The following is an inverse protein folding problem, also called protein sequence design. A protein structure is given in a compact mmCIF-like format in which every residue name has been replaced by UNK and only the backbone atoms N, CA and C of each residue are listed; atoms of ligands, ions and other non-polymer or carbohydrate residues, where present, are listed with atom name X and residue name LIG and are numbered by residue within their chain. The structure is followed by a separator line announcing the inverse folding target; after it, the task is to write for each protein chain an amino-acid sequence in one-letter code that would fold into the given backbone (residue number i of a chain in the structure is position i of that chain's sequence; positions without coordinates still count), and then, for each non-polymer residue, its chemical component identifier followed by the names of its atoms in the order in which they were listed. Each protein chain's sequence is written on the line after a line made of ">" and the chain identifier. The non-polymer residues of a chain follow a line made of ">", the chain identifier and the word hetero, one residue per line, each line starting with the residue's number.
data_IF_456084272971
#
_entry.id   IF_456084272971
#
_cell.length_a   1.000
_cell.length_b   1.000
_cell.length_c   1.000
_cell.angle_alpha   90.00
_cell.angle_beta   90.00
_cell.angle_gamma   90.00
#
_symmetry.space_group_name_H-M   'P 1'
#
loop_
_entity.id
_entity.type
_entity.pdbx_description
1 polymer ?
#
# COMPACT_ATOMS: atom_id res chain seq x y z
N UNK A 1 31.00 5.01 6.28
CA UNK A 1 30.22 7.09 6.32
C UNK A 1 29.37 6.88 7.74
N UNK A 2 29.47 7.79 8.72
CA UNK A 2 28.86 7.19 9.66
C UNK A 2 27.21 8.34 9.93
N UNK A 3 26.58 7.82 9.64
CA UNK A 3 25.40 8.08 9.78
C UNK A 3 24.57 8.03 11.20
N UNK A 4 24.08 9.13 11.56
CA UNK A 4 23.53 9.45 13.33
C UNK A 4 21.72 9.13 13.07
N UNK A 5 21.27 8.14 13.46
CA UNK A 5 19.85 7.97 13.91
C UNK A 5 19.18 8.58 14.91
N UNK A 6 18.19 9.82 14.95
CA UNK A 6 17.50 10.61 16.22
C UNK A 6 16.40 10.78 15.58
N UNK A 7 15.70 10.76 17.33
CA UNK A 7 14.23 11.40 16.87
C UNK A 7 14.38 12.69 16.30
N UNK A 8 13.32 12.78 15.39
CA UNK A 8 12.88 14.17 14.92
C UNK A 8 11.73 14.58 15.44
N UNK A 9 11.22 16.29 14.82
CA UNK A 9 9.95 16.54 15.18
C UNK A 9 8.65 15.96 13.78
N UNK A 10 7.45 16.04 14.18
CA UNK A 10 6.81 15.98 13.24
C UNK A 10 6.44 16.78 11.92
N UNK A 11 7.13 17.96 12.43
CA UNK A 11 7.32 19.01 11.59
C UNK A 11 8.65 18.93 10.51
N UNK A 12 9.74 18.70 11.13
CA UNK A 12 10.99 17.92 10.26
C UNK A 12 10.47 17.01 9.47
N UNK A 13 10.02 16.04 9.49
CA UNK A 13 9.65 14.97 8.80
C UNK A 13 8.61 15.11 7.66
N UNK A 14 7.77 16.34 8.17
CA UNK A 14 6.87 16.51 7.12
C UNK A 14 7.23 17.55 5.88
N UNK A 15 8.37 18.25 6.35
CA UNK A 15 9.17 19.14 5.60
C UNK A 15 10.10 17.99 5.19
N UNK A 16 10.83 17.51 5.44
CA UNK A 16 11.15 16.31 4.59
C UNK A 16 10.27 15.46 3.43
N UNK A 17 8.99 14.89 3.57
CA UNK A 17 8.17 14.50 3.13
C UNK A 17 7.59 15.34 2.00
N UNK A 18 7.24 16.68 2.01
CA UNK A 18 7.23 17.98 1.22
C UNK A 18 8.52 18.14 0.36
N UNK A 19 9.50 17.66 0.53
CA UNK A 19 10.72 17.43 -0.40
C UNK A 19 11.05 16.19 -1.44
N UNK A 20 10.16 15.60 -1.32
CA UNK A 20 10.19 14.16 -2.11
C UNK A 20 9.00 13.74 -2.51
N UNK A 21 9.13 13.77 -4.30
CA UNK A 21 7.91 13.70 -5.42
C UNK A 21 6.57 12.53 -4.31
N UNK A 22 6.97 11.82 -3.93
CA UNK A 22 6.25 10.83 -2.65
C UNK A 22 7.21 10.22 -1.49
N UNK A 23 5.99 9.84 -0.75
CA UNK A 23 6.22 9.04 -0.04
C UNK A 23 5.35 8.27 0.54
N UNK A 24 5.21 6.86 0.56
CA UNK A 24 3.92 6.06 1.60
C UNK A 24 3.23 6.95 2.60
N UNK A 25 1.84 6.86 2.43
CA UNK A 25 1.00 7.15 3.27
C UNK A 25 1.13 6.81 4.54
N UNK A 26 1.54 5.65 5.05
CA UNK A 26 2.37 4.88 5.99
C UNK A 26 3.51 5.28 6.54
N UNK A 27 3.99 6.77 6.46
CA UNK A 27 5.09 6.95 7.15
C UNK A 27 4.96 8.50 7.59
N UNK A 28 3.44 8.96 7.10
CA UNK A 28 3.37 10.23 7.59
C UNK A 28 2.73 10.18 8.77
N UNK A 29 4.06 11.39 9.54
CA UNK A 29 3.40 11.66 11.28
C UNK A 29 2.35 11.20 11.64
N UNK A 30 1.25 11.81 10.97
CA UNK A 30 0.16 12.02 11.45
C UNK A 30 -0.84 10.33 11.43
N UNK A 31 0.03 9.71 10.28
CA UNK A 31 -0.58 7.78 10.62
C UNK A 31 0.24 7.15 11.98
N UNK A 32 0.67 7.78 12.73
CA UNK A 32 0.96 7.56 14.06
C UNK A 32 0.03 7.57 14.98
N UNK A 33 -0.51 8.57 14.32
CA UNK A 33 -2.04 9.23 15.68
C UNK A 33 -3.43 8.48 14.91
N UNK A 34 -3.56 7.40 13.52
CA UNK A 34 -4.14 6.46 13.52
C UNK A 34 -4.47 5.31 14.01
N UNK A 35 -3.16 5.00 14.28
CA UNK A 35 -2.73 3.37 14.87
C UNK A 35 -3.46 3.54 16.54
N UNK A 36 -4.22 3.21 16.81
CA UNK A 36 -4.71 2.73 18.47
C UNK A 36 -3.61 1.57 18.83
N UNK A 37 -3.19 1.76 19.91
CA UNK A 37 -2.95 0.96 20.25
C UNK A 37 -1.25 0.81 19.98
N UNK A 38 -0.83 1.75 19.45
CA UNK A 38 0.46 1.99 18.68
C UNK A 38 1.03 3.01 19.61
N UNK A 39 2.39 3.36 19.75
CA UNK A 39 3.10 4.41 20.55
C UNK A 39 4.14 4.84 18.67
N UNK A 40 3.92 6.09 18.57
CA UNK A 40 4.92 6.34 16.99
C UNK A 40 6.11 7.37 17.44
N UNK A 41 7.10 7.66 16.47
CA UNK A 41 8.20 7.86 16.86
C UNK A 41 8.75 8.28 15.38
N UNK A 42 8.77 9.73 14.94
CA UNK A 42 10.17 10.28 13.63
C UNK A 42 11.23 9.70 13.73
N UNK A 43 12.06 9.33 12.91
CA UNK A 43 13.18 9.40 12.49
C UNK A 43 13.96 9.83 11.90
N UNK A 44 15.15 10.57 12.00
CA UNK A 44 16.15 10.96 10.64
C UNK A 44 17.21 10.56 10.70
N UNK A 45 17.51 10.30 9.81
CA UNK A 45 19.36 9.83 9.03
C UNK A 45 20.01 11.21 9.46
N UNK A 46 20.92 11.34 9.55
CA UNK A 46 21.87 12.72 9.61
C UNK A 46 23.18 12.15 8.95
N UNK A 47 24.18 13.17 8.12
CA UNK A 47 25.05 13.01 7.91
C UNK A 47 25.93 14.86 8.47
N UNK A 48 26.45 14.41 9.19
CA UNK A 48 26.92 16.10 9.79
C UNK A 48 25.68 16.46 10.59
N UNK A 49 24.92 17.43 9.91
CA UNK A 49 23.57 18.63 10.69
C UNK A 49 22.91 18.05 9.30
N UNK A 50 22.97 17.89 8.37
CA UNK A 50 22.06 17.65 7.13
C UNK A 50 20.96 16.28 7.32
N UNK A 51 20.02 16.58 7.45
CA UNK A 51 19.05 15.16 7.45
C UNK A 51 18.82 14.83 5.65
N UNK A 52 19.54 13.44 5.46
CA UNK A 52 19.47 13.09 4.57
C UNK A 52 18.14 11.73 4.07
N UNK A 53 17.60 11.74 5.09
CA UNK A 53 16.82 10.39 5.23
C UNK A 53 15.48 10.56 6.64
N UNK A 54 14.22 9.75 5.88
CA UNK A 54 13.65 9.92 7.22
C UNK A 54 12.71 8.62 7.35
N UNK A 55 11.65 8.15 8.33
CA UNK A 55 11.03 6.90 8.88
C UNK A 55 9.50 7.73 9.65
N UNK A 56 8.99 6.95 9.84
CA UNK A 56 7.87 6.79 10.76
C UNK A 56 7.82 5.33 11.11
N UNK A 57 8.62 5.29 12.98
CA UNK A 57 8.35 3.69 13.69
C UNK A 57 6.98 3.85 14.18
N UNK A 58 6.43 2.71 14.00
CA UNK A 58 5.45 2.17 14.78
C UNK A 58 6.09 1.30 16.49
N UNK A 59 5.74 1.53 17.48
CA UNK A 59 5.85 0.39 18.45
C UNK A 59 4.91 0.26 19.13
N UNK A 60 4.35 -1.50 18.80
CA UNK A 60 3.45 -2.28 19.81
C UNK A 60 3.93 -2.62 20.48
N UNK A 61 3.43 -2.23 22.31
CA UNK A 61 4.29 -2.46 23.30
C UNK A 61 3.61 -4.11 23.94
N UNK A 62 4.38 -5.03 24.40
CA UNK A 62 4.08 -6.47 24.77
C UNK A 62 3.30 -6.06 26.02
N UNK A 63 1.70 -6.50 26.27
CA UNK A 63 1.00 -6.81 26.80
C UNK A 63 1.42 -6.93 28.68
N UNK A 64 1.14 -6.04 29.55
CA UNK A 64 1.90 -5.76 30.99
C UNK A 64 3.58 -5.39 30.92
N UNK A 65 4.14 -5.18 29.69
CA UNK A 65 5.34 -4.86 29.58
C UNK A 65 5.74 -3.58 28.65
N UNK A 66 5.40 -2.83 29.00
CA UNK A 66 5.75 -1.93 28.68
C UNK A 66 6.75 -1.04 27.96
N UNK A 67 8.51 -1.90 28.22
CA UNK A 67 9.60 -1.15 28.14
C UNK A 67 9.89 -2.30 26.87
N UNK A 68 9.37 -3.45 26.05
CA UNK A 68 9.20 -3.98 25.09
C UNK A 68 8.04 -4.00 24.27
N UNK A 69 8.66 -3.70 23.12
CA UNK A 69 7.95 -3.31 21.93
C UNK A 69 8.18 -4.25 20.51
N UNK A 70 7.65 -5.06 19.59
CA UNK A 70 7.84 -4.88 18.23
C UNK A 70 7.78 -3.45 17.49
N UNK A 71 8.77 -3.22 16.76
CA UNK A 71 8.96 -1.71 16.02
C UNK A 71 8.24 -2.31 14.90
N UNK A 72 7.82 -1.26 14.03
CA UNK A 72 7.36 -1.60 12.45
C UNK A 72 7.48 -0.10 11.77
N UNK A 73 8.39 -0.23 10.32
CA UNK A 73 8.24 0.79 9.88
C UNK A 73 7.16 0.61 8.57
N UNK A 74 6.18 0.41 8.39
CA UNK A 74 5.25 0.22 7.27
C UNK A 74 5.70 0.88 6.00
N UNK A 75 6.17 0.20 4.84
CA UNK A 75 6.65 1.14 3.63
C UNK A 75 7.71 2.16 3.68
N UNK A 76 8.33 1.71 4.62
CA UNK A 76 9.55 2.61 5.00
C UNK A 76 10.34 2.20 5.36
N UNK A 77 11.90 2.78 5.93
CA UNK A 77 11.92 4.20 5.46
C UNK A 77 12.22 4.54 4.18
N UNK A 78 11.90 6.32 3.87
CA UNK A 78 12.49 7.13 3.15
C UNK A 78 13.79 7.16 3.30
N UNK A 79 14.70 6.36 2.39
CA UNK A 79 16.03 6.22 2.90
C UNK A 79 16.47 6.37 1.17
N UNK A 80 18.22 6.35 0.94
CA UNK A 80 18.61 6.02 -0.06
C UNK A 80 18.53 4.71 -0.61
N UNK A 81 17.73 3.55 -0.01
CA UNK A 81 17.71 2.67 -0.66
C UNK A 81 18.96 2.06 -2.63
N UNK A 82 18.60 2.80 -2.68
CA UNK A 82 19.41 2.25 -4.19
C UNK A 82 20.55 3.38 -4.90
N UNK A 83 20.87 3.40 -3.61
CA UNK A 83 22.48 4.33 -3.54
C UNK A 83 22.89 5.10 -4.74
N UNK A 84 21.66 5.99 -4.75
CA UNK A 84 22.14 7.24 -5.96
C UNK A 84 22.00 8.67 -5.46
N UNK A 85 21.98 8.73 -4.20
CA UNK A 85 22.23 9.99 -4.15
C UNK A 85 23.03 10.53 -2.61
N UNK A 86 23.23 9.53 -2.04
CA UNK A 86 24.87 9.18 -1.03
C UNK A 86 25.36 8.45 -1.95
N UNK A 87 26.78 8.75 -2.03
CA UNK A 87 28.00 8.06 -2.81
C UNK A 87 28.71 7.89 -1.71
N UNK A 88 29.00 6.29 -1.98
CA UNK A 88 29.73 5.73 -1.02
C UNK A 88 29.14 5.47 0.67
N UNK A 89 28.34 5.63 0.54
CA UNK A 89 27.16 5.32 1.53
C UNK A 89 27.12 3.61 1.46
N UNK A 90 26.66 2.97 2.52
CA UNK A 90 26.57 1.19 1.83
C UNK A 90 24.99 1.38 2.89
N UNK A 91 24.41 -0.01 2.44
CA UNK A 91 22.85 0.12 2.96
C UNK A 91 23.08 -0.48 3.89
N UNK A 92 24.21 -0.99 5.24
CA UNK A 92 24.45 -1.21 6.26
C UNK A 92 24.88 0.47 7.46
N UNK A 93 25.26 1.09 6.25
CA UNK A 93 25.62 2.69 7.25
C UNK A 93 24.25 3.07 7.62
N UNK A 94 22.77 2.77 6.58
CA UNK A 94 21.53 3.10 7.18
C UNK A 94 21.07 2.24 7.95
N UNK A 95 21.21 0.69 8.04
CA UNK A 95 20.49 0.19 8.56
C UNK A 95 20.85 -0.07 10.45
N UNK A 96 22.08 0.01 10.55
CA UNK A 96 22.75 -0.44 11.49
C UNK A 96 22.28 1.12 12.66
N UNK A 97 22.93 1.81 12.72
CA UNK A 97 22.20 3.08 13.45
C UNK A 97 20.60 2.78 13.54
N UNK A 98 19.67 2.75 12.74
CA UNK A 98 18.41 2.23 12.84
C UNK A 98 18.06 1.24 13.92
N UNK A 99 18.62 -0.16 13.63
CA UNK A 99 18.64 -0.90 14.41
C UNK A 99 19.80 -1.19 15.88
N UNK A 100 20.54 0.08 16.11
CA UNK A 100 20.68 0.25 17.21
C UNK A 100 19.77 1.27 18.08
N UNK A 101 18.87 2.25 17.00
CA UNK A 101 18.26 3.28 18.00
C UNK A 101 17.06 2.34 18.18
N UNK A 102 16.50 1.53 17.61
CA UNK A 102 14.86 1.01 18.34
C UNK A 102 15.73 -0.60 19.22
N UNK A 103 16.30 -0.65 18.97
CA UNK A 103 17.42 -1.70 20.39
C UNK A 103 17.14 -0.82 21.91
N UNK A 104 17.50 0.39 21.46
CA UNK A 104 17.96 1.36 22.82
C UNK A 104 16.12 1.85 23.41
N UNK A 105 15.14 1.86 22.47
CA UNK A 105 13.86 2.35 22.95
C UNK A 105 13.59 1.19 23.34
N UNK A 106 14.14 -0.38 23.25
CA UNK A 106 13.26 -1.47 23.89
C UNK A 106 12.84 -2.57 23.25
N UNK A 107 12.90 -2.28 21.18
CA UNK A 107 12.38 -3.51 20.49
C UNK A 107 13.27 -4.11 20.37
N UNK A 108 12.00 -5.42 20.71
CA UNK A 108 12.98 -6.45 20.26
C UNK A 108 12.63 -7.52 18.93
N UNK A 109 11.81 -6.60 18.18
CA UNK A 109 12.12 -7.06 16.49
C UNK A 109 11.59 -5.63 16.12
N UNK A 110 12.52 -5.77 14.65
CA UNK A 110 11.90 -4.65 13.84
C UNK A 110 11.69 -5.01 12.38
N UNK A 111 10.15 -4.78 12.16
CA UNK A 111 10.06 -5.22 10.97
C UNK A 111 9.67 -4.03 9.99
N UNK A 112 9.84 -4.25 8.71
CA UNK A 112 10.14 -3.14 8.04
C UNK A 112 9.92 -3.80 6.51
N UNK A 113 9.06 -2.81 5.67
CA UNK A 113 8.57 -3.04 4.26
C UNK A 113 8.79 -1.96 3.40
N UNK A 114 10.23 -1.47 3.13
CA UNK A 114 9.93 -0.40 2.33
C UNK A 114 9.37 -0.65 0.53
N UNK A 115 8.98 0.67 0.04
CA UNK A 115 8.53 0.72 -1.00
C UNK A 115 9.20 0.20 -2.40
N UNK A 116 10.00 -0.12 -2.24
CA UNK A 116 11.00 -0.33 -3.67
C UNK A 116 10.59 -1.51 -4.36
N UNK A 117 10.40 -1.35 -5.50
CA UNK A 117 10.22 -1.89 -6.56
C UNK A 117 10.86 -3.09 -7.17
N UNK A 118 11.26 -4.25 -7.15
CA UNK A 118 11.76 -5.04 -8.08
C UNK A 118 11.32 -6.29 -9.35
N UNK A 119 10.16 -5.95 -9.53
CA UNK A 119 9.23 -6.60 -10.69
C UNK A 119 8.74 -6.28 -11.66
N UNK A 120 8.05 -5.74 -12.83
CA UNK A 120 7.04 -5.32 -13.42
C UNK A 120 6.49 -5.93 -14.42
N UNK A 121 4.82 -6.59 -14.49
CA UNK A 121 4.46 -7.35 -15.31
C UNK A 121 3.17 -5.90 -15.96
N UNK A 122 3.26 -5.43 -17.55
CA UNK A 122 2.06 -4.94 -18.12
C UNK A 122 0.97 -5.66 -18.19
N UNK A 123 -0.41 -4.97 -18.20
CA UNK A 123 -1.42 -5.89 -18.14
C UNK A 123 -1.81 -7.05 -19.44
N UNK A 124 -0.94 -6.24 -20.50
CA UNK A 124 -1.17 -7.30 -21.72
C UNK A 124 -0.32 -8.62 -21.48
N UNK A 125 0.78 -8.95 -20.49
CA UNK A 125 1.74 -9.66 -20.59
C UNK A 125 1.02 -10.73 -19.63
N UNK A 126 -0.10 -10.09 -18.55
CA UNK A 126 -0.58 -11.04 -17.30
C UNK A 126 -1.70 -11.74 -18.27
N UNK A 127 -2.09 -10.41 -19.58
CA UNK A 127 -3.53 -11.24 -19.89
C UNK A 127 -3.53 -12.41 -20.90
N UNK A 128 -2.45 -12.39 -21.50
CA UNK A 128 -1.58 -13.42 -22.60
C UNK A 128 -1.58 -14.84 -21.74
N UNK A 129 -0.83 -14.65 -20.48
CA UNK A 129 -0.80 -16.07 -19.58
C UNK A 129 -2.27 -16.73 -19.08
N UNK A 130 -2.89 -15.65 -18.87
CA UNK A 130 -4.41 -15.88 -18.52
C UNK A 130 -5.07 -16.69 -19.45
N UNK A 131 -4.70 -15.89 -20.77
CA UNK A 131 -5.47 -17.22 -22.35
C UNK A 131 -4.75 -18.04 -22.07
N UNK A 132 -3.42 -18.35 -22.30
CA UNK A 132 -2.87 -19.45 -22.90
C UNK A 132 -3.57 -20.44 -21.56
N UNK A 133 -3.70 -20.15 -20.01
CA UNK A 133 -4.39 -20.67 -18.78
C UNK A 133 -5.92 -21.06 -19.69
N UNK A 134 -6.35 -20.70 -19.71
CA UNK A 134 -7.80 -20.52 -20.25
C UNK A 134 -7.98 -21.37 -21.48
N UNK A 135 -7.39 -21.28 -22.51
CA UNK A 135 -6.90 -22.35 -23.62
C UNK A 135 -6.52 -23.98 -23.13
N UNK A 136 -5.93 -24.16 -22.09
CA UNK A 136 -5.87 -25.48 -21.56
C UNK A 136 -4.20 -26.09 -21.96
N UNK A 137 -3.15 -24.82 -21.96
CA UNK A 137 -1.68 -25.64 -22.33
C UNK A 137 -1.54 -26.00 -21.55
N UNK A 138 -0.04 -27.20 -21.55
CA UNK A 138 0.50 -28.06 -20.72
C UNK A 138 0.87 -27.35 -20.14
N UNK A 139 1.22 -27.57 -18.66
CA UNK A 139 1.49 -26.49 -17.42
C UNK A 139 1.94 -25.15 -17.80
N UNK A 140 0.19 -24.60 -17.48
CA UNK A 140 0.04 -23.12 -18.30
C UNK A 140 0.27 -22.66 -16.53
N UNK A 141 1.21 -21.39 -16.71
CA UNK A 141 1.58 -20.48 -15.52
C UNK A 141 0.93 -20.10 -14.08
N UNK A 142 0.65 -20.38 -13.44
CA UNK A 142 -0.24 -20.20 -12.26
C UNK A 142 -0.08 -19.12 -11.20
N UNK A 143 1.34 -18.15 -11.12
CA UNK A 143 1.39 -16.81 -10.76
C UNK A 143 1.85 -16.09 -11.76
N UNK A 144 1.43 -14.83 -11.68
CA UNK A 144 2.33 -13.66 -12.00
C UNK A 144 3.76 -13.62 -12.13
N UNK A 145 4.24 -13.92 -10.53
CA UNK A 145 5.69 -14.27 -10.62
C UNK A 145 6.30 -15.27 -11.45
N UNK A 146 5.57 -16.26 -11.91
CA UNK A 146 5.97 -17.59 -12.68
C UNK A 146 6.49 -16.82 -14.36
N UNK A 147 5.71 -15.65 -14.54
CA UNK A 147 6.12 -14.71 -15.72
C UNK A 147 7.43 -14.27 -15.60
N UNK A 148 8.29 -14.10 -17.30
CA UNK A 148 9.29 -13.21 -17.20
C UNK A 148 8.79 -11.83 -17.32
N UNK A 149 8.89 -11.19 -16.29
CA UNK A 149 8.85 -9.48 -15.91
C UNK A 149 9.37 -8.52 -16.94
N UNK A 150 8.44 -7.91 -17.45
CA UNK A 150 8.46 -6.60 -18.42
C UNK A 150 9.94 -5.60 -17.88
N UNK A 151 9.71 -5.77 -16.85
CA UNK A 151 10.78 -4.84 -16.05
C UNK A 151 11.64 -5.92 -14.99
N UNK A 152 12.56 -5.72 -14.69
CA UNK A 152 13.10 -5.77 -13.24
C UNK A 152 14.20 -4.73 -12.41
N UNK A 153 14.70 -4.48 -11.65
CA UNK A 153 15.63 -3.72 -10.80
C UNK A 153 16.58 -4.39 -9.96
N UNK A 154 17.84 -4.37 -11.12
CA UNK A 154 19.07 -5.29 -10.34
C UNK A 154 19.49 -4.63 -9.03
N UNK A 155 19.22 -3.03 -8.59
CA UNK A 155 19.33 -2.43 -7.90
C UNK A 155 18.34 -2.93 -6.50
N UNK A 156 17.66 -3.05 -6.83
CA UNK A 156 15.97 -3.85 -5.92
C UNK A 156 16.61 -4.98 -5.54
N UNK A 157 17.01 -5.79 -6.38
CA UNK A 157 17.93 -7.42 -5.97
C UNK A 157 19.16 -7.29 -5.18
N UNK A 158 19.74 -6.36 -5.04
CA UNK A 158 20.46 -6.15 -4.57
C UNK A 158 20.67 -5.56 -3.10
N UNK A 159 19.69 -5.26 -3.09
CA UNK A 159 19.17 -4.61 -1.80
C UNK A 159 18.35 -5.99 -0.59
N UNK A 160 17.71 -6.78 -1.80
CA UNK A 160 17.01 -8.13 -1.22
C UNK A 160 18.27 -8.98 -0.38
N UNK A 161 19.12 -9.45 -1.26
CA UNK A 161 20.61 -10.04 -1.50
C UNK A 161 21.24 -9.18 0.11
N UNK A 162 21.34 -8.01 0.41
CA UNK A 162 21.71 -7.42 1.38
C UNK A 162 21.65 -7.79 2.40
N UNK A 163 20.27 -7.52 2.45
CA UNK A 163 19.13 -8.06 3.61
C UNK A 163 18.73 -8.89 4.11
N UNK A 164 19.27 -10.03 2.94
CA UNK A 164 19.13 -11.62 3.39
C UNK A 164 20.58 -11.95 4.35
N UNK A 165 21.70 -11.29 3.75
CA UNK A 165 23.13 -11.24 3.68
C UNK A 165 23.57 -10.85 5.17
N UNK A 166 22.40 -9.94 5.44
CA UNK A 166 22.65 -9.22 6.94
C UNK A 166 21.61 -10.29 8.25
N UNK A 167 20.51 -11.74 7.88
CA UNK A 167 20.11 -11.79 8.74
C UNK A 167 18.64 -11.45 8.98
N UNK A 168 18.33 -10.33 8.17
CA UNK A 168 16.66 -10.35 8.02
C UNK A 168 15.94 -11.17 7.16
N UNK A 169 14.51 -11.45 7.71
CA UNK A 169 14.21 -12.70 7.33
C UNK A 169 12.63 -12.05 6.64
N UNK A 170 12.03 -12.83 5.45
CA UNK A 170 10.75 -12.44 5.19
C UNK A 170 9.79 -13.49 5.87
N UNK A 171 9.06 -13.14 6.71
CA UNK A 171 8.25 -13.79 7.29
C UNK A 171 7.60 -14.23 5.56
N UNK A 172 6.46 -15.84 5.37
CA UNK A 172 6.36 -16.36 4.49
C UNK A 172 5.01 -15.57 4.37
N UNK A 173 4.66 -15.15 3.27
CA UNK A 173 3.40 -14.54 2.91
C UNK A 173 2.63 -15.67 3.31
N UNK A 174 1.17 -15.23 3.59
CA UNK A 174 -0.22 -16.09 3.40
C UNK A 174 -0.39 -16.33 1.67
N UNK A 175 -0.39 -17.69 0.98
CA UNK A 175 -1.26 -17.53 -0.21
C UNK A 175 -1.93 -16.34 -0.97
N UNK A 176 -2.48 -15.92 0.14
CA UNK A 176 -3.61 -14.38 -0.81
C UNK A 176 -2.48 -13.17 -0.48
N UNK A 177 -1.35 -13.28 -0.49
CA UNK A 177 -0.55 -12.04 -0.84
C UNK A 177 -0.99 -10.49 0.08
N UNK A 178 -2.24 -10.92 0.78
CA UNK A 178 -2.96 -9.88 1.79
C UNK A 178 -2.74 -10.08 3.20
N UNK A 179 -1.49 -10.88 3.46
CA UNK A 179 -1.70 -11.05 4.89
C UNK A 179 -1.60 -9.75 5.90
N UNK A 180 -1.31 -10.46 7.31
CA UNK A 180 -1.68 -9.22 8.57
C UNK A 180 -0.87 -8.00 7.77
N UNK A 181 0.02 -8.01 6.95
CA UNK A 181 0.70 -6.69 6.63
C UNK A 181 0.72 -6.39 4.88
N UNK A 182 1.66 -5.28 4.51
CA UNK A 182 1.42 -4.75 3.37
C UNK A 182 1.64 -5.60 2.43
N UNK A 183 0.55 -5.36 1.22
CA UNK A 183 0.62 -6.20 0.30
C UNK A 183 2.29 -5.87 -0.97
N UNK A 184 2.76 -7.39 -1.12
CA UNK A 184 4.19 -7.38 -1.60
C UNK A 184 3.80 -6.77 -3.76
N UNK A 185 2.40 -7.32 -4.09
CA UNK A 185 2.22 -6.96 -5.25
C UNK A 185 0.93 -5.86 -4.78
N UNK A 186 1.21 -5.10 -5.88
CA UNK A 186 0.33 -4.14 -6.62
C UNK A 186 0.11 -3.66 -7.86
N UNK A 187 -0.74 -2.87 -8.21
CA UNK A 187 -1.52 -2.90 -9.35
C UNK A 187 -1.71 -1.46 -9.52
N UNK A 188 -0.94 -0.54 -10.59
CA UNK A 188 -0.67 1.06 -10.30
C UNK A 188 -0.80 0.98 -11.78
N UNK A 189 -1.37 2.22 -12.45
CA UNK A 189 -1.11 3.31 -13.41
C UNK A 189 -0.50 4.51 -13.36
N UNK A 190 0.49 4.22 -14.71
CA UNK A 190 1.03 5.28 -14.97
C UNK A 190 0.25 6.40 -15.50
N UNK A 191 0.16 7.57 -14.52
CA UNK A 191 -0.14 9.03 -15.30
C UNK A 191 0.45 10.02 -15.87
N UNK A 192 2.01 9.73 -15.48
CA UNK A 192 2.92 10.44 -15.97
C UNK A 192 3.04 10.56 -17.44
N UNK A 193 3.02 12.32 -18.09
CA UNK A 193 2.63 12.77 -19.17
C UNK A 193 1.77 12.01 -20.06
N UNK A 194 0.77 12.09 -19.70
CA UNK A 194 -0.33 11.16 -20.55
C UNK A 194 -1.78 12.24 -20.31
N UNK A 195 -2.61 12.50 -21.25
CA UNK A 195 -3.99 12.73 -20.89
C UNK A 195 -4.85 11.75 -20.69
N UNK A 196 -5.96 12.30 -20.11
CA UNK A 196 -7.27 11.08 -19.02
C UNK A 196 -7.52 10.69 -20.74
N UNK A 197 -7.51 11.57 -21.67
CA UNK A 197 -7.61 10.55 -22.81
C UNK A 197 -6.90 9.67 -23.01
N UNK A 198 -5.55 8.96 -23.22
CA UNK A 198 -4.92 8.62 -23.29
C UNK A 198 -4.75 7.20 -22.20
N UNK A 199 -5.33 7.64 -21.24
CA UNK A 199 -5.36 6.59 -19.75
C UNK A 199 -6.87 6.06 -20.55
N UNK A 200 -7.20 6.74 -20.62
CA UNK A 200 -9.31 5.89 -20.55
C UNK A 200 -8.96 4.79 -21.90
N UNK A 201 -8.09 5.58 -22.78
CA UNK A 201 -7.75 4.55 -24.31
C UNK A 201 -6.99 3.40 -23.63
N UNK A 202 -6.36 2.88 -22.84
CA UNK A 202 -5.51 1.86 -22.53
C UNK A 202 -6.71 1.11 -22.09
N UNK A 203 -7.78 1.53 -21.29
CA UNK A 203 -8.51 0.89 -20.76
C UNK A 203 -8.93 -0.31 -21.53
N UNK A 204 -9.25 -1.96 -20.96
CA UNK A 204 -9.69 -3.16 -21.91
C UNK A 204 -11.40 -1.95 -22.33
N UNK A 205 -11.71 -3.25 -23.57
CA UNK A 205 -12.99 -2.76 -23.71
C UNK A 205 -14.01 -2.76 -22.76
N UNK A 206 -14.23 -4.07 -22.02
CA UNK A 206 -15.27 -4.42 -20.83
C UNK A 206 -14.83 -3.52 -20.44
N UNK A 207 -13.92 -2.42 -19.21
CA UNK A 207 -13.96 -1.26 -18.89
C UNK A 207 -14.60 -0.06 -19.11
N UNK A 208 -14.42 0.52 -20.36
CA UNK A 208 -14.27 1.03 -20.89
C UNK A 208 -16.22 1.53 -21.09
N UNK A 209 -16.67 0.41 -21.54
CA UNK A 209 -18.10 -0.32 -21.21
C UNK A 209 -19.21 -0.43 -19.71
N UNK A 210 -18.52 -0.53 -19.51
CA UNK A 210 -18.92 -0.47 -17.92
C UNK A 210 -18.57 0.83 -17.45
N UNK A 211 -18.33 1.40 -17.50
CA UNK A 211 -18.23 3.06 -17.55
C UNK A 211 -19.22 4.03 -17.91
N UNK A 212 -19.12 3.80 -19.01
CA UNK A 212 -20.42 4.02 -20.20
C UNK A 212 -21.85 3.78 -19.71
N UNK A 213 -21.74 2.00 -19.01
CA UNK A 213 -23.08 1.74 -18.85
C UNK A 213 -23.31 2.22 -17.55
N UNK A 214 -22.16 2.86 -16.76
CA UNK A 214 -22.88 3.07 -15.19
C UNK A 214 -23.20 4.84 -15.69
N UNK A 215 -22.96 5.55 -16.06
CA UNK A 215 -23.37 6.91 -16.67
C UNK A 215 -24.64 6.66 -17.02
N UNK A 216 -25.08 5.68 -18.09
CA UNK A 216 -26.25 5.49 -19.03
C UNK A 216 -27.35 5.08 -17.85
N UNK A 217 -27.11 4.35 -17.03
CA UNK A 217 -27.48 4.20 -15.47
C UNK A 217 -28.18 4.90 -15.02
N UNK A 218 -27.68 6.21 -14.86
CA UNK A 218 -27.78 7.17 -13.71
C UNK A 218 -27.00 7.03 -12.32
N UNK A 219 -25.97 6.40 -12.82
CA UNK A 219 -24.67 6.36 -11.26
C UNK A 219 -23.97 7.77 -11.60
N UNK A 220 -24.44 8.37 -10.00
CA UNK A 220 -23.52 10.01 -9.63
C UNK A 220 -22.54 9.46 -9.25
N UNK A 221 -21.69 9.89 -9.35
CA UNK A 221 -20.15 9.82 -8.63
C UNK A 221 -19.93 11.24 -7.91
N UNK A 222 -20.33 11.44 -6.46
CA UNK A 222 -19.45 12.10 -6.17
C UNK A 222 -17.94 12.59 -5.43
N UNK A 223 -17.61 13.61 -4.75
CA UNK A 223 -17.12 13.51 -3.27
C UNK A 223 -17.64 13.88 -2.38
N UNK A 224 -17.26 13.07 -1.47
CA UNK A 224 -18.29 13.08 -0.21
C UNK A 224 -17.42 13.50 1.23
N UNK A 225 -18.34 14.04 2.54
CA UNK A 225 -17.49 14.78 3.34
C UNK A 225 -17.59 14.00 4.79
N UNK A 226 -17.06 14.16 5.72
CA UNK A 226 -17.27 13.75 6.75
C UNK A 226 -17.88 12.83 7.77
N UNK A 227 -19.52 13.61 7.18
CA UNK A 227 -20.62 12.67 7.96
C UNK A 227 -20.73 11.43 6.97
N UNK A 228 -20.58 11.62 5.34
CA UNK A 228 -20.56 10.34 4.36
C UNK A 228 -19.83 9.00 4.90
N UNK A 229 -19.06 8.92 5.73
CA UNK A 229 -18.27 8.12 6.31
C UNK A 229 -19.22 6.98 6.78
N UNK A 230 -20.50 7.37 7.84
CA UNK A 230 -21.26 6.05 8.09
C UNK A 230 -21.93 5.75 7.22
N UNK A 231 -22.45 6.18 6.05
CA UNK A 231 -22.91 5.38 4.87
C UNK A 231 -21.84 4.69 4.17
N UNK A 232 -20.72 5.21 4.31
CA UNK A 232 -19.28 4.26 3.59
C UNK A 232 -19.21 3.05 4.59
N UNK A 233 -19.25 3.13 6.00
CA UNK A 233 -18.87 1.91 6.70
C UNK A 233 -20.26 0.99 6.57
N UNK A 234 -20.83 1.45 6.36
CA UNK A 234 -22.21 0.24 6.13
C UNK A 234 -22.42 -0.50 5.14
N UNK A 235 -21.71 0.40 3.38
CA UNK A 235 -21.05 -1.11 2.79
C UNK A 235 -19.96 -1.14 2.52
N UNK A 236 -19.33 -0.78 3.75
CA UNK A 236 -18.13 -1.52 4.02
C UNK A 236 -18.07 -2.78 4.86
N UNK A 237 -18.96 -2.79 6.03
CA UNK A 237 -18.91 -3.92 6.67
C UNK A 237 -20.01 -5.33 5.64
N UNK A 238 -20.70 -4.47 4.79
CA UNK A 238 -21.33 -5.69 3.57
C UNK A 238 -20.06 -6.43 2.89
N UNK A 239 -19.18 -5.47 2.49
CA UNK A 239 -18.24 -5.79 2.14
C UNK A 239 -17.51 -7.28 2.26
N UNK A 240 -17.16 -6.64 4.01
CA UNK A 240 -16.17 -7.30 4.63
C UNK A 240 -16.65 -8.94 4.81
N UNK A 241 -18.46 -8.95 5.43
CA UNK A 241 -19.04 -9.78 5.24
C UNK A 241 -18.75 -10.82 4.41
N UNK A 242 -19.41 -10.44 3.21
CA UNK A 242 -19.37 -11.16 2.16
C UNK A 242 -17.90 -11.61 1.40
N UNK A 243 -16.95 -10.42 1.97
CA UNK A 243 -14.93 -11.29 1.02
C UNK A 243 -14.93 -12.12 2.33
N UNK A 244 -15.35 -12.39 3.45
CA UNK A 244 -14.84 -13.21 5.13
C UNK A 244 -13.44 -12.35 5.37
N UNK A 245 -13.24 -11.19 5.41
CA UNK A 245 -12.14 -10.24 5.93
C UNK A 245 -12.71 -9.65 7.30
N UNK A 246 -12.01 -9.19 8.45
CA UNK A 246 -12.23 -8.39 9.57
C UNK A 246 -12.61 -7.06 9.39
N UNK A 247 -13.44 -6.10 9.60
CA UNK A 247 -13.57 -5.10 9.13
C UNK A 247 -12.76 -4.04 10.10
N UNK A 248 -12.26 -2.88 9.44
CA UNK A 248 -12.52 -1.76 10.93
C UNK A 248 -13.52 -0.61 11.47
N UNK A 249 -13.73 -0.95 12.33
CA UNK A 249 -14.73 -0.58 12.78
C UNK A 249 -14.68 1.70 12.32
N UNK A 250 -16.48 1.84 11.71
CA UNK A 250 -16.39 3.21 11.53
C UNK A 250 -14.85 4.83 12.49
N UNK A 251 -15.09 4.62 13.96
CA UNK A 251 -14.19 5.29 14.50
C UNK A 251 -12.75 4.87 13.70
N UNK A 252 -12.07 4.08 13.38
CA UNK A 252 -10.92 3.83 12.38
C UNK A 252 -10.72 5.00 11.03
N UNK A 253 -12.42 4.81 10.61
CA UNK A 253 -11.97 5.34 9.13
C UNK A 253 -12.27 7.12 9.78
N UNK A 254 -12.92 7.61 10.83
CA UNK A 254 -13.19 9.35 11.46
C UNK A 254 -11.71 9.58 11.62
N UNK A 255 -11.29 8.32 12.79
CA UNK A 255 -9.85 9.01 13.04
C UNK A 255 -9.40 9.68 11.91
N UNK A 256 -9.26 7.94 11.05
CA UNK A 256 -7.73 8.52 9.67
C UNK A 256 -8.37 9.87 8.68
N UNK A 257 -9.98 10.06 8.81
CA UNK A 257 -10.04 11.62 7.98
C UNK A 257 -9.68 12.56 8.32
N UNK A 258 -9.88 12.94 9.91
CA UNK A 258 -9.65 14.04 11.28
C UNK A 258 -7.80 14.16 10.96
N UNK A 259 -7.19 13.12 11.46
CA UNK A 259 -5.46 12.92 11.43
C UNK A 259 -4.93 13.70 9.89
N UNK A 260 -5.79 13.09 9.07
CA UNK A 260 -5.08 13.13 7.39
C UNK A 260 -5.17 14.43 6.87
N UNK A 261 -6.91 14.92 7.52
CA UNK A 261 -6.80 16.31 6.10
C UNK A 261 -6.54 17.74 7.49
N UNK A 262 -6.50 17.11 8.45
CA UNK A 262 -6.19 18.67 9.32
C UNK A 262 -5.01 19.09 9.34
N UNK A 263 -4.21 18.29 8.69
CA UNK A 263 -2.92 18.60 8.23
C UNK A 263 -2.83 19.31 7.04
N UNK A 264 -3.13 18.81 6.37
CA UNK A 264 -3.59 18.52 4.29
C UNK A 264 -4.84 18.42 3.79
N UNK A 265 -5.72 19.46 3.90
CA UNK A 265 -6.99 19.14 3.47
C UNK A 265 -6.89 18.21 1.98
N UNK A 266 -7.61 18.06 2.06
CA UNK A 266 -7.95 17.17 0.70
C UNK A 266 -6.84 15.28 0.49
N UNK A 267 -6.07 15.51 1.34
CA UNK A 267 -5.45 14.24 1.99
C UNK A 267 -5.80 13.07 1.72
N UNK A 268 -7.10 12.83 2.49
CA UNK A 268 -8.23 11.60 2.66
C UNK A 268 -9.30 12.24 1.58
N UNK A 269 -9.51 11.61 0.94
CA UNK A 269 -11.17 12.42 0.01
C UNK A 269 -11.81 10.61 0.02
N UNK A 270 -13.33 10.90 0.00
CA UNK A 270 -14.03 10.21 0.44
C UNK A 270 -14.54 9.85 -0.98
N UNK A 271 -15.27 9.09 -2.34
CA UNK A 271 -15.87 9.13 -3.25
C UNK A 271 -16.80 8.03 -3.18
N UNK A 272 -18.08 8.52 -3.52
CA UNK A 272 -19.68 8.06 -3.04
C UNK A 272 -20.25 7.60 -5.19
N UNK A 273 -20.33 6.61 -5.47
CA UNK A 273 -21.67 6.39 -6.25
C UNK A 273 -22.73 6.01 -5.75
N UNK A 274 -23.95 6.56 -5.92
CA UNK A 274 -24.64 7.02 -5.83
C UNK A 274 -25.48 6.36 -6.89
N UNK A 275 -26.94 5.56 -6.50
CA UNK A 275 -27.38 5.03 -7.38
C UNK A 275 -28.85 4.60 -7.04
N UNK A 276 -30.39 5.04 -7.50
CA UNK A 276 -31.39 4.90 -7.05
C UNK A 276 -31.62 4.74 -5.26
N UNK A 277 -30.95 6.54 -5.66
CA UNK A 277 -31.14 6.99 -3.63
C UNK A 277 -30.45 6.71 -2.66
N UNK A 278 -29.95 5.98 -3.14
CA UNK A 278 -28.68 4.86 -1.65
C UNK A 278 -27.54 5.04 -2.63
N UNK A 279 -25.84 4.89 -1.76
CA UNK A 279 -24.78 4.70 -1.99
C UNK A 279 -24.59 3.22 -2.65
N UNK A 280 -23.96 3.32 -3.55
CA UNK A 280 -23.95 1.94 -4.28
C UNK A 280 -22.66 1.17 -4.18
N UNK A 281 -21.94 2.35 -4.33
CA UNK A 281 -20.05 2.04 -4.05
C UNK A 281 -19.62 3.26 -3.35
N UNK A 282 -18.45 2.97 -2.55
CA UNK A 282 -17.77 3.71 -2.16
C UNK A 282 -16.13 3.86 -1.94
N UNK A 283 -15.52 4.72 -1.50
CA UNK A 283 -13.95 4.49 -1.94
C UNK A 283 -13.01 5.87 -1.41
N UNK A 284 -12.20 5.62 -0.20
CA UNK A 284 -11.20 6.45 0.33
C UNK A 284 -10.17 6.38 -0.65
N UNK A 285 -9.65 7.45 -0.78
CA UNK A 285 -8.51 8.01 -1.73
C UNK A 285 -7.47 8.63 -0.73
N UNK A 286 -5.92 8.24 -0.58
CA UNK A 286 -5.42 8.90 -0.03
C UNK A 286 -4.41 9.38 -0.78
N UNK A 287 -3.72 10.59 -1.00
CA UNK A 287 -2.96 11.84 -1.74
C UNK A 287 -1.03 11.99 -0.93
N UNK A 288 -0.06 11.62 -1.79
CA UNK A 288 0.85 12.05 -0.83
C UNK A 288 1.81 12.58 -2.11
N UNK A 289 2.14 13.76 -1.98
CA UNK A 289 3.15 14.39 -3.55
C UNK A 289 2.00 13.54 -4.54
N UNK A 290 3.08 12.90 -5.83
CA UNK A 290 2.63 12.61 -7.29
C UNK A 290 2.03 11.45 -7.10
N UNK A 291 1.42 10.99 -5.58
CA UNK A 291 1.19 9.54 -5.85
C UNK A 291 -0.26 9.58 -5.37
N UNK A 292 -1.58 8.92 -5.69
CA UNK A 292 -2.92 8.58 -5.32
C UNK A 292 -3.04 7.45 -4.90
N UNK A 293 -3.30 6.67 -4.30
CA UNK A 293 -3.89 5.43 -3.46
C UNK A 293 -5.42 5.08 -3.07
N UNK A 294 -6.16 3.80 -3.79
CA UNK A 294 -7.05 3.39 -3.79
C UNK A 294 -7.23 2.72 -2.36
N UNK A 295 -7.45 3.09 -1.46
CA UNK A 295 -7.07 2.57 -0.15
C UNK A 295 -7.97 1.76 0.44
N UNK A 296 -9.06 1.88 0.27
CA UNK A 296 -10.36 1.04 0.74
C UNK A 296 -11.59 1.49 0.07
N UNK A 297 -12.11 0.50 -0.19
CA UNK A 297 -13.07 0.40 -1.19
C UNK A 297 -13.92 -0.36 -0.75
N UNK A 298 -15.67 -0.40 -0.82
CA UNK A 298 -16.74 -0.79 -0.72
C UNK A 298 -17.91 -0.80 -2.13
N UNK A 299 -18.51 -1.90 -2.34
CA UNK A 299 -19.28 -2.18 -3.44
C UNK A 299 -20.70 -3.07 -2.86
N UNK A 300 -21.80 -2.35 -2.74
CA UNK A 300 -23.51 -3.46 -2.61
C UNK A 300 -23.17 -4.17 -3.53
N UNK A 301 -23.76 -5.28 -3.38
CA UNK A 301 -24.17 -6.68 -4.21
C UNK A 301 -25.10 -6.32 -5.17
N UNK A 302 -26.16 -5.72 -4.48
CA UNK A 302 -27.53 -5.49 -5.51
C UNK A 302 -27.18 -4.83 -6.55
N UNK A 303 -26.27 -3.88 -6.59
CA UNK A 303 -26.39 -2.73 -7.99
C UNK A 303 -25.05 -2.90 -8.93
N UNK A 304 -24.32 -4.10 -8.57
CA UNK A 304 -23.23 -4.63 -9.29
C UNK A 304 -23.62 -4.58 -11.00
N UNK A 305 -24.77 -4.37 -11.57
CA UNK A 305 -25.36 -4.51 -12.90
C UNK A 305 -24.90 -3.55 -13.08
N UNK A 306 -25.20 -2.00 -12.47
CA UNK A 306 -25.05 -0.94 -13.12
C UNK A 306 -23.28 0.15 -12.99
N UNK A 307 -22.92 -0.92 -12.03
CA UNK A 307 -21.28 -0.98 -12.33
C UNK A 307 -20.85 0.21 -11.70
N UNK A 308 -21.07 0.31 -10.66
CA UNK A 308 -20.85 1.71 -9.96
C UNK A 308 -19.41 2.19 -9.66
N UNK A 309 -18.55 0.64 -9.19
CA UNK A 309 -16.93 1.10 -8.84
C UNK A 309 -16.30 1.32 -10.16
N UNK A 310 -16.92 1.17 -11.57
CA UNK A 310 -16.20 0.87 -12.22
C UNK A 310 -15.80 2.66 -12.96
N UNK A 311 -17.37 3.62 -12.62
CA UNK A 311 -17.51 5.08 -12.67
C UNK A 311 -16.93 5.60 -11.44
N UNK A 312 -16.95 4.80 -9.87
CA UNK A 312 -16.06 5.53 -9.39
C UNK A 312 -14.46 5.61 -9.39
N UNK A 313 -14.01 4.02 -9.98
CA UNK A 313 -12.51 4.11 -9.85
C UNK A 313 -12.47 5.24 -11.28
N UNK A 314 -13.36 5.21 -12.13
CA UNK A 314 -12.45 6.43 -13.69
C UNK A 314 -12.69 8.07 -12.93
N UNK A 315 -13.53 7.95 -11.72
CA UNK A 315 -13.42 9.34 -11.40
C UNK A 315 -12.49 9.73 -10.74
N UNK A 316 -12.19 8.97 -9.47
CA UNK A 316 -10.88 9.16 -8.73
C UNK A 316 -9.20 9.19 -9.82
N UNK A 317 -9.31 8.49 -10.74
CA UNK A 317 -8.22 8.19 -11.87
C UNK A 317 -7.91 9.94 -12.03
N UNK A 318 -9.41 10.30 -12.69
CA UNK A 318 -9.07 11.44 -13.95
C UNK A 318 -9.00 12.78 -12.09
N UNK A 319 -9.72 12.55 -10.66
CA UNK A 319 -9.31 13.67 -10.02
C UNK A 319 -7.29 13.76 -9.67
N UNK A 320 -7.39 12.50 -9.66
CA UNK A 320 -5.87 12.28 -9.55
C UNK A 320 -5.03 12.92 -10.23
N UNK A 321 -4.96 12.50 -11.24
CA UNK A 321 -4.58 13.06 -12.81
C UNK A 321 -4.45 14.81 -12.70
N UNK A 322 -5.52 15.21 -12.61
CA UNK A 322 -5.95 16.30 -12.30
C UNK A 322 -4.96 17.35 -10.94
N UNK A 323 -4.45 16.43 -9.95
CA UNK A 323 -4.57 17.03 -8.79
C UNK A 323 -2.55 16.79 -9.30
N UNK A 324 -2.42 16.17 -10.48
CA UNK A 324 -0.86 16.31 -10.66
C UNK A 324 0.08 14.83 -10.26
N UNK A 325 -1.10 13.84 -9.91
CA UNK A 325 -0.30 12.68 -9.27
C UNK A 325 0.16 11.86 -10.92
N UNK A 326 1.06 11.36 -10.84
CA UNK A 326 2.31 10.40 -11.61
C UNK A 326 1.80 9.46 -11.52
N UNK A 327 1.15 9.07 -10.68
CA UNK A 327 0.74 6.94 -10.11
C UNK A 327 -0.07 6.98 -9.47
N UNK A 328 -1.74 6.38 -10.40
CA UNK A 328 -2.74 5.70 -9.36
C UNK A 328 -2.45 4.17 -8.71
N UNK A 329 -2.63 4.22 -7.51
CA UNK A 329 -2.00 2.85 -7.00
C UNK A 329 -3.13 2.28 -6.69
N UNK A 330 -4.18 1.03 -7.19
CA UNK A 330 -4.81 0.78 -7.59
C UNK A 330 -5.29 -0.55 -6.25
N UNK A 331 -3.60 -0.73 -4.86
CA UNK A 331 -3.24 -1.65 -4.09
C UNK A 331 -3.06 -2.85 -4.56
N UNK A 332 -2.90 -3.83 -3.31
CA UNK A 332 -2.63 -5.52 -3.68
C UNK A 332 -3.51 -5.70 -4.39
N UNK A 333 -2.71 -7.16 -5.40
CA UNK A 333 -3.14 -7.92 -5.69
C UNK A 333 -2.59 -9.47 -5.20
N UNK A 334 -3.49 -10.22 -5.63
CA UNK A 334 -3.10 -11.77 -5.53
C UNK A 334 -1.88 -11.74 -6.57
N UNK A 335 -0.86 -12.68 -6.04
CA UNK A 335 0.05 -13.10 -7.54
C UNK A 335 -0.79 -14.35 -8.34
N UNK A 336 -1.68 -14.81 -8.05
CA UNK A 336 -2.78 -15.68 -8.65
C UNK A 336 -2.86 -15.48 -9.97
N UNK A 337 -2.52 -16.55 -10.91
CA UNK A 337 -3.22 -16.47 -12.03
C UNK A 337 -4.39 -17.65 -12.64
N UNK A 338 -4.94 -18.19 -11.14
CA UNK A 338 -6.07 -19.57 -11.10
C UNK A 338 -7.30 -18.90 -11.40
N UNK A 339 -7.86 -18.99 -12.28
CA UNK A 339 -9.49 -18.87 -12.46
C UNK A 339 -10.66 -19.49 -11.15
N UNK A 340 -9.50 -20.51 -10.42
CA UNK A 340 -10.38 -20.42 -9.25
C UNK A 340 -10.53 -20.20 -7.84
N UNK A 341 -9.15 -19.31 -7.53
CA UNK A 341 -8.62 -18.25 -6.88
C UNK A 341 -10.05 -17.55 -6.42
N UNK A 342 -10.06 -17.17 -5.26
CA UNK A 342 -11.14 -16.46 -5.03
C UNK A 342 -10.94 -14.60 -5.49
N UNK A 343 -9.27 -14.55 -5.18
CA UNK A 343 -8.73 -13.36 -5.76
C UNK A 343 -8.74 -13.00 -6.88
N UNK A 344 -9.26 -14.21 -7.60
CA UNK A 344 -8.72 -13.68 -9.40
C UNK A 344 -9.05 -12.63 -10.19
N UNK A 345 -10.50 -12.86 -9.19
CA UNK A 345 -11.65 -11.41 -10.01
C UNK A 345 -11.23 -10.79 -9.61
N UNK A 346 -10.31 -10.30 -8.46
CA UNK A 346 -9.56 -8.71 -7.95
C UNK A 346 -8.71 -8.44 -9.26
N UNK A 347 -7.47 -9.56 -9.34
CA UNK A 347 -6.73 -9.28 -10.95
C UNK A 347 -7.32 -8.69 -11.83
N UNK A 348 -8.40 -9.54 -12.56
CA UNK A 348 -8.74 -9.17 -13.51
C UNK A 348 -9.43 -8.23 -13.63
N UNK A 349 -10.15 -7.28 -12.20
CA UNK A 349 -10.47 -5.99 -12.47
C UNK A 349 -9.72 -5.03 -12.61
N UNK A 350 -8.80 -5.50 -11.78
CA UNK A 350 -7.54 -3.89 -12.25
C UNK A 350 -6.39 -4.17 -13.63
N UNK A 351 -6.47 -5.45 -14.00
CA UNK A 351 -5.75 -5.59 -15.29
C UNK A 351 -6.64 -4.80 -16.44
N UNK A 352 -7.94 -4.82 -16.58
CA UNK A 352 -8.71 -4.02 -17.42
C UNK A 352 -8.55 -2.52 -17.53
N UNK A 353 -7.91 -1.46 -16.05
CA UNK A 353 -7.36 -0.57 -16.70
C UNK A 353 -6.56 -0.12 -17.38
N UNK A 354 -5.41 -1.09 -17.54
CA UNK A 354 -4.47 -1.10 -18.62
C UNK A 354 -2.97 -0.92 -17.73
N UNK A 355 -2.95 -1.11 -16.62
CA UNK A 355 -1.50 -0.70 -15.51
C UNK A 355 -1.22 -1.68 -15.86
N UNK A 356 -0.08 -1.83 -14.79
CA UNK A 356 0.98 -2.91 -14.41
C UNK A 356 0.78 -3.32 -13.43
N UNK A 357 1.19 -4.45 -12.99
CA UNK A 357 1.55 -5.18 -11.70
C UNK A 357 2.93 -5.12 -11.06
N UNK A 358 2.81 -4.96 -9.87
CA UNK A 358 4.50 -4.46 -9.38
C UNK A 358 4.48 -5.28 -8.01
N UNK A 359 6.15 -5.58 -8.58
CA UNK A 359 6.55 -6.22 -6.94
C UNK A 359 7.34 -5.87 -6.26
N UNK A 360 6.95 -5.51 -5.07
CA UNK A 360 8.04 -5.07 -4.22
C UNK A 360 9.26 -5.74 -3.25
N UNK A 361 9.85 -5.29 -2.77
CA UNK A 361 10.63 -6.05 -2.21
C UNK A 361 10.30 -7.22 -0.77
N UNK A 362 9.28 -6.04 -0.49
CA UNK A 362 8.40 -6.95 0.55
C UNK A 362 8.80 -6.60 1.68
N UNK A 363 8.34 -7.41 2.61
CA UNK A 363 8.58 -7.05 3.78
C UNK A 363 10.16 -7.89 4.67
N UNK A 364 10.32 -7.26 5.84
CA UNK A 364 11.49 -7.94 6.51
C UNK A 364 11.54 -7.71 7.88
N UNK A 365 11.96 -8.92 8.52
CA UNK A 365 12.12 -8.77 9.94
C UNK A 365 13.31 -8.54 10.33
N UNK A 366 13.62 -8.18 11.62
CA UNK A 366 14.83 -8.17 12.65
C UNK A 366 14.84 -8.54 13.55
N UNK A 367 15.56 -9.83 14.21
CA UNK A 367 15.16 -9.95 15.42
C UNK A 367 16.44 -9.39 17.05
N UNK A 368 15.83 -8.27 16.97
CA UNK A 368 16.84 -7.59 18.55
C UNK A 368 17.16 -8.22 19.71
N UNK A 369 16.40 -9.20 19.76
CA UNK A 369 16.20 -9.69 21.06
C UNK A 369 15.72 -10.97 21.34
N UNK A 370 16.49 -12.00 20.93
CA UNK A 370 15.75 -13.59 20.48
C UNK A 370 14.58 -14.38 21.52
N UNK A 371 15.24 -13.49 23.00
CA UNK A 371 14.15 -14.27 23.82
C UNK A 371 12.93 -13.43 24.01
N UNK A 372 12.69 -12.58 23.89
CA UNK A 372 11.44 -11.82 23.39
C UNK A 372 10.79 -12.00 22.08
N UNK A 373 11.55 -12.33 21.27
CA UNK A 373 10.99 -12.03 20.10
C UNK A 373 10.02 -13.91 19.73
N UNK A 374 10.75 -14.73 20.84
CA UNK A 374 10.07 -16.01 20.76
C UNK A 374 9.20 -16.45 21.97
N UNK A 375 9.01 -15.31 22.73
CA UNK A 375 8.18 -15.59 23.18
C UNK A 375 6.67 -14.51 22.84
N UNK A 376 6.74 -13.40 21.79
CA UNK A 376 5.85 -12.69 21.19
C UNK A 376 5.27 -13.81 20.84
N UNK A 377 6.09 -14.39 19.68
CA UNK A 377 5.44 -15.48 18.44
C UNK A 377 4.64 -16.58 19.03
N UNK A 378 5.07 -17.01 20.32
CA UNK A 378 4.05 -18.25 21.04
C UNK A 378 2.86 -17.65 21.40
N UNK A 379 3.29 -16.06 21.97
CA UNK A 379 1.80 -15.54 22.13
C UNK A 379 0.99 -15.16 21.17
N UNK A 380 1.10 -14.42 20.42
CA UNK A 380 0.22 -14.44 19.14
C UNK A 380 -0.26 -15.34 18.11
N UNK A 381 0.69 -16.75 18.56
CA UNK A 381 -0.26 -18.31 17.49
C UNK A 381 -1.16 -18.34 18.74
N UNK A 382 -1.03 -18.07 19.81
CA UNK A 382 -2.07 -18.23 20.76
C UNK A 382 -4.09 -17.76 20.95
N UNK A 383 -3.78 -16.20 20.18
CA UNK A 383 -4.54 -15.61 20.03
C UNK A 383 -5.51 -15.70 18.55
N UNK A 384 -4.79 -15.94 17.65
CA UNK A 384 -4.93 -16.66 16.19
C UNK A 384 -5.44 -17.95 16.99
#
# INVERSE_FOLDING_TARGET
>A
MSLIVRTITANQHRDWIASRPSVSFLQLPEWGAVKVGWTSESLGWFDGARLVGAGLVLYRSVPKVKARSLAYLPEGPDIDWLRESLPGATLDDWLDPLLAHCKSRGAFQLKMGPAIAIRRWQADTIKAAIAERTAGSLNPPARISDLVADWHSTKGMQVVERLQSRGWVQEGGDESGFGDVQPRYVFQLNLANRSTGDIFGDFNQLWRRNIRKSEKAGVEVAQGDFADLAAFHTIYAETAQRDQFTPRGLAYFERMWQQLNDVEPGRLSLYLANYGGHVAAATLMIRVGTHAWYSYGASTTADREVRPSNALQWRMITDAHRAGCQVFDLRGISDTLDPKNHLFGLVQFKLGTGGFAQEYVGEWDYILRGAWAKGYRAYQSRRG
#
